data_IF_207815295080
#
_entry.id   IF_207815295080
#
_cell.length_a   1.000
_cell.length_b   1.000
_cell.length_c   1.000
_cell.angle_alpha   90.00
_cell.angle_beta   90.00
_cell.angle_gamma   90.00
#
_symmetry.space_group_name_H-M   'P 1'
#
loop_
_entity.id
_entity.type
_entity.pdbx_description
1 polymer ?
#
# COMPACT_ATOMS: atom_id res chain seq x y z
N UNK A 1 -19.76 9.75 -1.94
CA UNK A 1 -19.07 8.77 -1.03
C UNK A 1 -18.23 7.61 -1.51
N UNK A 2 -16.66 7.41 -1.27
CA UNK A 2 -15.88 6.16 -2.11
C UNK A 2 -16.58 4.97 -1.67
N UNK A 3 -17.09 4.54 -2.40
CA UNK A 3 -17.07 3.15 -2.73
C UNK A 3 -15.65 1.95 -3.44
N UNK A 4 -15.42 0.92 -2.80
CA UNK A 4 -14.43 -0.34 -3.39
C UNK A 4 -15.56 -1.70 -3.46
N UNK A 5 -15.43 -1.70 -4.76
CA UNK A 5 -15.82 -3.44 -5.10
C UNK A 5 -14.62 -4.40 -5.07
N UNK A 6 -14.19 -4.93 -3.84
CA UNK A 6 -12.63 -5.97 -4.05
C UNK A 6 -12.32 -7.00 -4.87
N UNK A 7 -14.08 -7.54 -4.87
CA UNK A 7 -13.69 -8.73 -5.94
C UNK A 7 -13.29 -8.29 -7.49
N UNK A 8 -13.86 -7.22 -7.80
CA UNK A 8 -13.16 -6.59 -9.13
C UNK A 8 -11.99 -5.64 -8.86
N UNK A 9 -11.80 -5.46 -7.69
CA UNK A 9 -10.35 -4.24 -7.41
C UNK A 9 -11.27 -2.48 -8.16
N UNK A 10 -12.39 -2.41 -8.29
CA UNK A 10 -12.77 -1.50 -8.90
C UNK A 10 -13.25 -0.13 -7.31
N UNK A 11 -12.79 1.21 -7.96
CA UNK A 11 -13.02 1.99 -6.62
C UNK A 11 -14.67 2.89 -7.45
N UNK A 12 -14.95 3.25 -7.24
CA UNK A 12 -16.24 4.13 -7.91
C UNK A 12 -16.39 5.75 -6.92
N UNK A 13 -16.13 6.73 -7.25
CA UNK A 13 -16.44 8.41 -6.39
C UNK A 13 -18.07 8.98 -7.02
N UNK A 14 -19.02 8.72 -6.34
CA UNK A 14 -20.35 9.25 -6.88
C UNK A 14 -20.27 8.96 -8.14
N UNK A 15 -20.35 7.51 -8.63
CA UNK A 15 -20.86 6.90 -9.81
C UNK A 15 -20.13 7.14 -10.73
N UNK A 16 -18.59 7.92 -10.76
CA UNK A 16 -17.52 7.41 -11.68
C UNK A 16 -16.24 6.84 -11.18
N UNK A 17 -15.80 5.52 -12.03
CA UNK A 17 -14.95 4.70 -11.74
C UNK A 17 -14.05 5.48 -11.98
N UNK A 18 -12.96 5.85 -10.99
CA UNK A 18 -11.43 5.83 -10.70
C UNK A 18 -10.22 4.79 -11.02
N UNK A 19 -9.05 4.92 -11.59
CA UNK A 19 -8.02 4.53 -11.70
C UNK A 19 -7.75 4.50 -10.48
N UNK A 20 -7.13 2.82 -10.09
CA UNK A 20 -6.44 2.72 -8.81
C UNK A 20 -4.66 3.40 -8.90
N UNK A 21 -4.22 3.22 -7.61
CA UNK A 21 -3.02 3.92 -7.62
C UNK A 21 -2.02 2.84 -8.70
N UNK A 22 -2.05 1.52 -8.58
CA UNK A 22 -1.44 0.43 -8.93
C UNK A 22 -1.75 0.52 -10.81
N UNK A 23 -3.01 0.73 -10.90
CA UNK A 23 -3.17 0.91 -12.40
C UNK A 23 -2.69 1.92 -13.12
N UNK A 24 -2.36 3.20 -11.95
CA UNK A 24 -2.13 4.36 -12.55
C UNK A 24 -0.08 3.66 -12.99
N UNK A 25 0.37 3.50 -12.07
CA UNK A 25 1.86 3.20 -12.08
C UNK A 25 2.08 1.74 -13.43
N UNK A 26 1.51 1.31 -13.27
CA UNK A 26 1.26 0.45 -14.49
C UNK A 26 0.96 0.74 -16.30
N UNK A 27 -0.39 1.68 -16.20
CA UNK A 27 -0.51 2.25 -17.60
C UNK A 27 0.41 3.12 -17.82
N UNK A 28 1.21 3.81 -17.11
CA UNK A 28 2.27 4.86 -16.95
C UNK A 28 4.04 3.87 -17.34
N UNK A 29 4.10 2.53 -17.44
CA UNK A 29 5.19 2.19 -17.20
C UNK A 29 6.69 1.64 -16.51
N UNK A 30 5.77 2.34 -15.05
CA UNK A 30 6.39 2.71 -13.94
C UNK A 30 6.84 1.09 -13.16
N UNK A 31 5.46 0.37 -13.36
CA UNK A 31 5.06 -1.12 -13.17
C UNK A 31 5.64 -1.66 -14.48
N UNK A 32 7.00 -2.79 -14.81
CA UNK A 32 7.50 -2.91 -15.58
C UNK A 32 6.37 -4.47 -15.47
N UNK A 33 5.81 -5.14 -16.30
CA UNK A 33 5.43 -6.47 -16.23
C UNK A 33 6.52 -7.58 -15.72
N UNK A 34 6.93 -7.63 -14.44
CA UNK A 34 7.63 -8.51 -14.48
C UNK A 34 7.40 -9.99 -14.38
N UNK A 35 8.62 -10.76 -15.14
CA UNK A 35 8.38 -11.87 -15.26
C UNK A 35 7.41 -13.17 -14.22
N UNK A 36 8.23 -12.06 -12.72
CA UNK A 36 7.61 -12.88 -11.94
C UNK A 36 6.61 -12.53 -10.89
N UNK A 37 5.42 -11.67 -12.15
CA UNK A 37 4.04 -11.60 -11.42
C UNK A 37 3.17 -12.51 -12.02
N UNK A 38 3.20 -13.76 -11.01
CA UNK A 38 2.33 -14.74 -11.31
C UNK A 38 0.75 -14.65 -10.74
N UNK A 39 -0.35 -15.21 -10.83
CA UNK A 39 -1.07 -15.04 -10.40
C UNK A 39 -1.06 -15.76 -8.46
N UNK A 40 -0.52 -16.72 -8.62
CA UNK A 40 0.51 -17.77 -7.22
C UNK A 40 0.70 -16.19 -6.69
N UNK A 41 1.63 -16.03 -7.01
CA UNK A 41 2.73 -14.55 -6.45
C UNK A 41 1.53 -13.54 -5.89
N UNK A 42 0.69 -12.76 -6.49
CA UNK A 42 -0.50 -11.99 -6.18
C UNK A 42 -1.56 -12.56 -4.83
N UNK A 43 -1.89 -13.78 -5.62
CA UNK A 43 -2.64 -14.65 -4.15
C UNK A 43 -2.14 -14.77 -2.50
N UNK A 44 -0.67 -14.89 -2.85
CA UNK A 44 0.23 -15.08 -1.58
C UNK A 44 0.32 -13.58 -1.08
N UNK A 45 0.19 -12.88 -1.89
CA UNK A 45 0.63 -11.15 -1.51
C UNK A 45 -0.22 -10.88 -0.48
N UNK A 46 -1.75 -11.35 -1.40
CA UNK A 46 -3.09 -11.08 -0.93
C UNK A 46 -3.20 -11.35 0.38
N UNK A 47 -2.93 -12.93 0.64
CA UNK A 47 -3.16 -13.68 1.91
C UNK A 47 -2.74 -13.09 3.13
N UNK A 48 -0.58 -12.63 2.89
CA UNK A 48 0.03 -12.29 3.93
C UNK A 48 -0.45 -10.90 4.22
N UNK A 49 -1.12 -10.19 3.49
CA UNK A 49 -1.68 -9.10 3.97
C UNK A 49 -2.51 -8.83 4.86
N UNK A 50 -3.72 -9.77 4.15
CA UNK A 50 -4.50 -10.32 5.46
C UNK A 50 -4.37 -10.72 6.82
N UNK A 51 -3.17 -11.93 6.86
CA UNK A 51 -2.38 -12.08 8.03
C UNK A 51 -2.03 -11.05 8.88
N UNK A 52 -1.27 -10.09 8.42
CA UNK A 52 -0.63 -9.02 8.72
C UNK A 52 -2.12 -8.04 9.50
N UNK A 53 -2.98 -7.65 9.48
CA UNK A 53 -4.01 -7.10 9.38
C UNK A 53 -4.78 -7.81 10.60
N UNK A 54 -5.06 -9.16 10.35
CA UNK A 54 -5.42 -10.12 11.33
C UNK A 54 -5.21 -9.69 12.42
N UNK A 55 -3.31 -10.19 12.66
CA UNK A 55 -2.36 -9.56 13.45
C UNK A 55 -2.81 -8.39 14.26
N UNK A 56 -3.28 -7.23 13.17
CA UNK A 56 -2.50 -6.12 14.12
C UNK A 56 -4.20 -5.69 14.57
N UNK A 57 -5.27 -6.24 14.32
CA UNK A 57 -6.46 -6.03 14.90
C UNK A 57 -6.68 -7.58 15.75
N UNK A 58 -5.66 -7.89 16.10
CA UNK A 58 -5.89 -9.11 17.48
C UNK A 58 -6.78 -9.86 16.78
N UNK A 59 -7.15 -10.07 15.76
CA UNK A 59 -8.38 -11.60 15.74
C UNK A 59 -7.51 -12.55 14.91
N UNK A 60 -6.50 -12.79 14.57
CA UNK A 60 -5.75 -13.62 14.17
C UNK A 60 -5.83 -14.78 14.81
N UNK A 61 -6.13 -15.79 14.27
CA UNK A 61 -6.02 -17.24 14.50
C UNK A 61 -5.12 -17.87 14.48
N UNK A 62 -4.08 -18.53 15.11
CA UNK A 62 -3.04 -18.79 15.02
C UNK A 62 -2.79 -20.22 14.62
N UNK A 63 -3.85 -21.34 14.93
CA UNK A 63 -3.98 -22.70 14.14
C UNK A 63 -4.34 -22.59 13.08
N UNK A 64 -4.51 -21.44 11.65
CA UNK A 64 -5.08 -21.31 10.43
C UNK A 64 -3.71 -21.08 9.01
N UNK A 65 -2.88 -20.59 10.22
CA UNK A 65 -1.31 -20.29 9.53
C UNK A 65 -0.80 -21.35 8.83
N UNK A 66 -0.79 -21.07 7.63
CA UNK A 66 -0.18 -21.87 6.43
C UNK A 66 1.31 -21.71 7.11
N UNK A 67 1.99 -22.90 6.89
CA UNK A 67 3.48 -22.79 7.63
C UNK A 67 4.18 -22.05 6.75
N UNK A 68 4.18 -22.00 5.31
CA UNK A 68 4.90 -20.90 4.16
C UNK A 68 4.89 -19.82 4.38
N UNK A 69 4.01 -19.06 5.28
CA UNK A 69 3.34 -17.65 5.58
C UNK A 69 3.93 -17.37 7.00
N UNK A 70 4.45 -18.22 7.82
CA UNK A 70 4.72 -17.74 9.38
C UNK A 70 5.88 -16.96 9.31
N UNK A 71 6.81 -17.06 8.36
CA UNK A 71 8.11 -16.68 7.95
C UNK A 71 7.94 -14.74 7.91
N UNK A 72 6.85 -14.50 7.24
CA UNK A 72 6.66 -13.49 6.51
C UNK A 72 5.80 -12.70 7.84
N UNK A 73 4.71 -13.48 8.61
CA UNK A 73 3.76 -12.71 9.99
C UNK A 73 4.76 -12.81 10.82
N UNK A 74 5.74 -13.48 11.18
CA UNK A 74 7.21 -13.21 12.51
C UNK A 74 7.43 -11.80 11.73
N UNK A 75 8.41 -11.82 10.31
CA UNK A 75 9.07 -10.54 10.24
C UNK A 75 8.18 -9.30 10.17
N UNK A 76 6.80 -9.25 10.00
CA UNK A 76 6.32 -8.09 10.52
C UNK A 76 5.89 -8.07 11.72
N UNK A 77 5.67 -9.01 12.63
CA UNK A 77 6.08 -8.83 14.10
C UNK A 77 7.14 -8.13 14.53
N UNK A 78 8.03 -9.03 13.83
CA UNK A 78 9.69 -8.38 14.08
C UNK A 78 10.00 -6.71 14.01
N UNK A 79 9.56 -6.62 12.69
CA UNK A 79 9.44 -5.24 12.37
C UNK A 79 9.01 -4.14 13.34
N UNK A 80 7.19 -4.38 13.66
CA UNK A 80 6.73 -3.27 14.46
C UNK A 80 7.49 -3.37 15.19
N UNK A 81 8.14 -4.72 16.26
CA UNK A 81 8.72 -4.34 17.50
C UNK A 81 10.32 -3.50 17.69
N UNK A 82 11.08 -3.96 16.17
CA UNK A 82 12.08 -2.94 15.92
C UNK A 82 12.35 -1.26 15.62
N UNK A 83 11.07 -1.35 15.10
CA UNK A 83 10.38 0.07 14.63
C UNK A 83 9.53 0.83 15.30
N UNK A 84 9.54 0.14 15.98
CA UNK A 84 8.26 0.95 17.19
C UNK A 84 6.80 1.18 16.89
N UNK A 85 6.14 0.56 15.70
CA UNK A 85 5.40 0.70 14.89
C UNK A 85 4.20 0.73 15.75
N UNK A 86 3.19 1.59 15.99
CA UNK A 86 1.44 1.40 16.52
C UNK A 86 0.57 1.60 15.53
N UNK A 87 -0.17 1.03 15.06
CA UNK A 87 -1.40 1.12 14.39
C UNK A 87 -2.86 0.74 15.30
N UNK A 88 -3.42 1.55 15.31
CA UNK A 88 -4.89 1.45 15.28
C UNK A 88 -5.89 0.76 14.04
N UNK A 89 -6.59 0.40 14.63
CA UNK A 89 -7.71 -0.69 13.75
C UNK A 89 -8.39 0.41 12.30
N UNK A 90 -8.90 1.79 12.88
CA UNK A 90 -9.04 2.34 12.01
C UNK A 90 -8.16 2.90 10.76
N UNK A 91 -6.66 2.63 10.86
CA UNK A 91 -5.92 3.17 9.89
C UNK A 91 -5.12 1.75 9.31
N UNK A 92 -5.96 0.88 9.21
CA UNK A 92 -5.58 -0.22 8.52
C UNK A 92 -6.51 -0.44 7.17
N UNK A 93 -5.42 -0.51 5.84
CA UNK A 93 -6.73 -0.65 4.86
C UNK A 93 -7.23 0.62 4.74
N UNK A 94 -6.69 1.61 4.59
CA UNK A 94 -7.17 2.64 4.40
C UNK A 94 -7.88 3.41 3.50
N UNK A 95 -8.56 3.44 2.75
CA UNK A 95 -9.41 3.48 1.03
C UNK A 95 -9.28 5.00 1.04
N UNK A 96 -8.49 5.62 -0.15
CA UNK A 96 -8.24 6.82 -0.18
C UNK A 96 -8.55 7.35 -1.74
N UNK A 97 -9.07 8.70 -1.80
CA UNK A 97 -8.59 8.89 -3.26
C UNK A 97 -8.26 10.60 -3.07
N UNK A 98 -8.25 11.00 -4.63
CA UNK A 98 -7.43 12.47 -4.56
C UNK A 98 -8.19 12.74 -5.38
N UNK A 99 -8.81 13.62 -5.53
CA UNK A 99 -10.20 14.37 -5.79
C UNK A 99 -9.94 15.17 -7.11
N UNK A 100 -8.52 15.52 -7.44
CA UNK A 100 -8.36 16.82 -8.33
C UNK A 100 -7.44 16.04 -9.10
N UNK A 101 -6.35 14.61 -8.88
CA UNK A 101 -6.04 13.89 -9.92
C UNK A 101 -6.44 12.90 -9.99
N UNK A 102 -7.89 12.71 -9.49
CA UNK A 102 -9.15 11.71 -10.13
C UNK A 102 -8.31 10.38 -9.52
N UNK A 103 -7.68 9.53 -8.30
CA UNK A 103 -7.62 8.24 -8.38
C UNK A 103 -7.67 8.31 -7.07
N UNK A 104 -7.88 6.97 -6.50
CA UNK A 104 -8.04 6.01 -6.14
C UNK A 104 -7.02 5.46 -5.02
N UNK A 105 -7.03 4.49 -3.98
CA UNK A 105 -6.53 3.12 -3.39
C UNK A 105 -6.60 2.89 -2.61
N UNK A 106 -6.22 1.69 -1.93
CA UNK A 106 -6.05 1.22 -0.15
C UNK A 106 -4.85 1.57 0.24
N UNK A 107 -4.43 2.18 1.11
CA UNK A 107 -3.05 1.98 1.74
C UNK A 107 -3.14 1.07 2.96
N UNK A 108 -1.91 -0.02 2.64
CA UNK A 108 -2.39 -0.99 3.95
C UNK A 108 -2.14 -0.05 5.15
N UNK A 109 -1.58 0.61 5.62
CA UNK A 109 -1.17 0.91 6.86
C UNK A 109 -1.00 2.85 6.97
N UNK A 110 -1.79 3.45 7.72
CA UNK A 110 -1.37 4.43 8.16
C UNK A 110 -1.05 4.25 10.15
N UNK A 111 0.07 4.75 10.31
CA UNK A 111 0.31 4.37 11.91
C UNK A 111 1.58 5.62 12.07
N UNK A 112 1.75 5.37 13.75
CA UNK A 112 3.21 5.81 14.08
C UNK A 112 4.40 4.80 14.22
N UNK A 113 5.64 5.40 13.59
CA UNK A 113 7.01 5.02 13.77
C UNK A 113 7.92 5.48 14.09
N UNK A 114 8.24 4.79 15.82
CA UNK A 114 9.04 6.32 16.76
C UNK A 114 8.11 7.10 16.86
N UNK A 115 6.61 6.96 16.97
CA UNK A 115 6.57 8.25 17.24
C UNK A 115 6.02 9.21 16.36
N UNK A 116 6.46 8.80 14.84
CA UNK A 116 6.04 9.84 13.88
C UNK A 116 4.87 9.38 13.05
N UNK A 117 4.02 10.08 12.87
CA UNK A 117 3.11 9.77 11.61
C UNK A 117 3.61 9.08 10.08
N UNK A 118 3.27 7.94 9.59
CA UNK A 118 4.06 7.40 9.06
C UNK A 118 3.30 6.94 7.59
N UNK A 119 2.79 6.59 6.50
CA UNK A 119 2.12 5.74 5.26
C UNK A 119 2.74 4.47 5.10
N UNK A 120 2.48 3.49 5.68
CA UNK A 120 3.58 2.25 5.92
C UNK A 120 3.02 1.37 4.47
N UNK A 121 3.94 0.34 3.61
CA UNK A 121 3.37 -0.28 2.64
C UNK A 121 4.44 -1.59 3.12
N UNK A 122 3.31 -2.34 3.08
CA UNK A 122 4.27 -3.95 3.40
C UNK A 122 4.41 -4.60 2.19
N UNK A 123 5.64 -5.18 1.84
CA UNK A 123 5.69 -5.69 0.81
C UNK A 123 6.48 -7.32 1.05
N UNK A 124 5.77 -8.03 0.05
CA UNK A 124 6.75 -9.51 0.20
C UNK A 124 7.29 -10.11 -0.41
N UNK A 125 7.34 -8.78 -1.96
CA UNK A 125 8.62 -9.67 -2.75
C UNK A 125 9.77 -8.30 -2.76
N UNK A 126 11.15 -8.17 -3.68
CA UNK A 126 11.70 -7.06 -3.51
C UNK A 126 11.85 -6.23 -3.49
N UNK A 127 12.54 -4.72 -3.04
CA UNK A 127 12.38 -3.19 -3.46
C UNK A 127 11.98 -3.12 -5.19
N UNK A 128 11.24 -2.40 -5.09
CA UNK A 128 11.54 -2.20 -6.77
C UNK A 128 10.99 -0.07 -6.66
N UNK A 129 11.51 0.84 -7.61
CA UNK A 129 11.49 1.84 -7.75
C UNK A 129 9.90 2.64 -7.86
N UNK A 130 9.29 1.78 -8.20
CA UNK A 130 7.76 2.41 -8.42
C UNK A 130 6.97 2.50 -6.75
N UNK A 131 7.94 1.54 -6.08
CA UNK A 131 6.89 1.44 -4.25
C UNK A 131 6.77 3.03 -3.55
N UNK A 132 8.18 3.47 -3.97
CA UNK A 132 8.00 5.11 -3.36
C UNK A 132 7.14 5.73 -4.34
N UNK A 133 6.43 5.48 -5.27
CA UNK A 133 5.33 6.30 -5.99
C UNK A 133 3.79 5.86 -5.45
N UNK A 134 4.00 5.12 -5.15
CA UNK A 134 2.67 3.87 -4.60
C UNK A 134 2.28 4.95 -3.38
N UNK A 135 3.72 5.05 -2.53
CA UNK A 135 3.22 5.44 -1.18
C UNK A 135 3.27 7.00 -1.41
N UNK A 136 3.63 8.09 -1.86
CA UNK A 136 3.62 9.25 -2.19
C UNK A 136 2.19 9.02 -2.54
N UNK A 137 1.76 8.70 -3.77
CA UNK A 137 0.50 8.92 -4.19
C UNK A 137 -0.56 8.60 -3.08
N UNK A 138 -0.58 7.82 -2.45
CA UNK A 138 -1.08 7.30 -0.80
C UNK A 138 -1.48 8.67 0.11
N UNK A 139 -0.19 8.69 -0.10
CA UNK A 139 0.24 10.65 0.68
C UNK A 139 -0.10 12.25 0.35
N UNK A 140 -0.32 11.87 -0.70
CA UNK A 140 -0.88 13.35 -1.28
C UNK A 140 -2.76 12.61 -1.74
N UNK A 141 -3.32 11.96 -1.42
CA UNK A 141 -4.48 11.65 -1.57
C UNK A 141 -4.97 11.54 0.25
N UNK A 142 -4.47 11.27 1.01
CA UNK A 142 -4.49 11.57 2.45
C UNK A 142 -4.30 13.00 2.88
N UNK A 143 -3.53 13.62 2.06
CA UNK A 143 -3.16 15.20 2.52
C UNK A 143 -4.33 16.06 1.69
N UNK A 144 -5.13 16.13 0.97
CA UNK A 144 -6.09 16.26 0.38
C UNK A 144 -7.38 15.71 1.62
N UNK A 145 -7.45 14.41 1.81
CA UNK A 145 -8.54 14.12 2.49
C UNK A 145 -8.43 14.81 4.05
N UNK A 146 -7.96 14.55 4.40
CA UNK A 146 -7.51 15.28 5.55
C UNK A 146 -7.29 16.44 6.21
N UNK A 147 -6.06 17.32 5.17
CA UNK A 147 -6.07 18.25 5.55
C UNK A 147 -4.67 18.30 6.29
N UNK A 148 -4.08 17.26 6.12
CA UNK A 148 -2.52 16.90 7.07
C UNK A 148 -1.61 15.89 6.15
N UNK A 149 -0.36 16.31 6.30
CA UNK A 149 0.85 15.77 5.87
C UNK A 149 1.22 14.17 6.38
N UNK A 150 1.51 13.19 5.90
CA UNK A 150 2.32 11.91 6.39
C UNK A 150 3.26 12.62 6.43
N UNK A 151 4.22 12.76 7.37
CA UNK A 151 6.24 13.44 7.67
C UNK A 151 7.16 12.02 7.04
N UNK A 152 6.67 11.08 6.85
CA UNK A 152 7.23 9.20 6.75
C UNK A 152 6.48 8.76 5.75
N UNK A 153 7.38 8.13 4.45
CA UNK A 153 7.01 7.41 4.03
C UNK A 153 7.54 5.83 4.41
N UNK A 154 7.12 4.80 4.40
CA UNK A 154 8.04 3.63 4.81
C UNK A 154 7.24 1.96 4.23
N UNK A 155 8.24 1.77 3.24
CA UNK A 155 8.23 0.24 2.76
C UNK A 155 8.99 -0.75 3.91
N UNK A 156 7.66 -2.31 4.49
CA UNK A 156 8.71 -2.96 5.26
C UNK A 156 8.47 -4.41 4.35
N UNK A 157 9.70 -4.56 3.72
CA UNK A 157 9.89 -5.53 3.10
C UNK A 157 9.86 -7.47 3.79
N UNK A 158 9.07 -7.78 3.75
CA UNK A 158 8.98 -9.08 4.68
C UNK A 158 9.31 -10.31 3.67
N UNK A 159 10.71 -11.31 4.19
CA UNK A 159 11.54 -12.31 3.85
C UNK A 159 10.67 -13.45 4.36
N UNK A 160 11.15 -14.60 3.30
CA UNK A 160 10.50 -15.85 4.03
C UNK A 160 11.58 -16.57 4.84
N UNK A 161 12.29 -16.00 5.52
CA UNK A 161 13.51 -16.75 6.22
C UNK A 161 12.99 -15.88 7.69
N UNK A 162 11.94 -15.15 7.94
CA UNK A 162 11.86 -14.70 9.35
C UNK A 162 11.79 -12.92 9.81
N UNK A 163 12.84 -12.32 8.60
CA UNK A 163 13.27 -11.86 8.71
C UNK A 163 12.74 -9.95 7.60
N UNK A 164 12.59 -8.81 8.12
CA UNK A 164 12.47 -7.35 7.04
C UNK A 164 13.40 -7.29 6.67
N UNK A 165 13.33 -6.34 5.90
CA UNK A 165 13.95 -4.84 5.29
C UNK A 165 12.52 -3.45 5.26
N UNK A 166 13.44 -2.57 6.34
CA UNK A 166 12.49 -1.31 6.28
C UNK A 166 13.49 -0.76 5.03
N UNK A 167 12.63 0.28 4.58
CA UNK A 167 13.14 1.38 3.70
C UNK A 167 12.12 2.68 4.12
N UNK A 168 13.05 3.69 4.50
CA UNK A 168 12.25 4.52 4.65
C UNK A 168 12.35 5.52 2.83
N UNK A 169 11.46 6.19 3.01
CA UNK A 169 11.21 7.47 1.72
C UNK A 169 11.00 9.10 2.26
N UNK A 170 10.96 9.68 0.84
CA UNK A 170 10.57 10.76 0.84
C UNK A 170 9.49 11.29 -0.18
N UNK A 171 9.42 12.58 0.07
CA UNK A 171 8.33 13.38 -1.21
C UNK A 171 9.00 14.15 -2.51
N UNK A 172 10.41 13.53 -2.64
CA UNK A 172 11.46 13.55 -3.29
C UNK A 172 11.10 13.51 -4.59
N UNK A 173 10.34 12.46 -4.46
CA UNK A 173 10.23 11.48 -6.55
C UNK A 173 8.61 12.42 -6.87
N UNK A 174 8.03 13.16 -5.84
CA UNK A 174 6.37 13.58 -6.43
C UNK A 174 5.93 14.41 -7.45
N UNK A 175 6.43 14.95 -7.78
CA UNK A 175 6.62 15.04 -9.55
C UNK A 175 6.29 13.87 -10.70
N UNK A 176 7.17 12.70 -9.92
CA UNK A 176 7.11 11.59 -11.00
C UNK A 176 5.53 10.87 -10.73
N UNK A 177 5.73 11.32 -9.50
CA UNK A 177 3.74 10.44 -9.12
C UNK A 177 2.41 11.64 -9.89
N UNK A 178 2.71 12.66 -9.49
CA UNK A 178 1.78 13.44 -10.22
C UNK A 178 1.66 13.44 -11.31
N UNK A 179 2.99 13.33 -12.38
CA UNK A 179 3.00 13.17 -13.55
C UNK A 179 2.34 11.69 -14.36
N UNK A 180 2.68 10.74 -13.54
CA UNK A 180 2.12 9.30 -13.60
C UNK A 180 0.44 9.77 -13.60
N UNK A 181 -0.15 10.12 -12.28
CA UNK A 181 -1.64 9.99 -12.39
C UNK A 181 -2.09 11.29 -13.46
N UNK A 182 -1.09 12.36 -14.03
CA UNK A 182 -1.78 13.54 -15.10
C UNK A 182 -2.16 12.47 -16.27
N UNK A 183 -1.06 12.00 -16.62
CA UNK A 183 -0.80 10.78 -17.72
C UNK A 183 -2.17 10.04 -17.89
N UNK A 184 -2.16 9.14 -16.65
CA UNK A 184 -3.29 8.38 -16.50
C UNK A 184 -4.86 9.00 -17.03
N UNK A 185 -4.92 9.97 -16.40
CA UNK A 185 -6.54 10.64 -16.25
C UNK A 185 -6.44 11.99 -18.42
N UNK A 186 -5.16 12.41 -18.72
CA UNK A 186 -5.41 12.51 -20.13
C UNK A 186 -5.97 11.74 -20.79
N UNK A 187 -5.18 10.06 -20.96
CA UNK A 187 -5.53 8.86 -21.56
C UNK A 187 -7.03 8.63 -21.20
N UNK A 188 -7.68 9.07 -20.49
CA UNK A 188 -9.28 8.39 -20.10
C UNK A 188 -10.09 9.92 -20.88
N UNK A 189 -9.96 11.02 -21.16
CA UNK A 189 -10.27 11.85 -21.79
C UNK A 189 -10.79 10.99 -23.02
N UNK A 190 -12.11 10.94 -23.78
CA UNK A 190 -12.26 10.37 -24.84
C UNK A 190 -12.99 11.47 -25.78
#
# INVERSE_FOLDING_TARGET
MLEFDEAKHIYTLDGRELPSVTTILKNCGCMKALPFYTDAGAANGKRRHLLTELYDNRTLDWGTIASEDMPYLEGWITARKDLNITVEPSEIEVQLYHPILGYAGTADRICLVDGVRTILDIKNGAPAKWNVLQLILYGLAYSVLFEQSLPELLCVYLKKNGKYKAQKHDYSDQSYAIAAARIQNWKGIK
#
